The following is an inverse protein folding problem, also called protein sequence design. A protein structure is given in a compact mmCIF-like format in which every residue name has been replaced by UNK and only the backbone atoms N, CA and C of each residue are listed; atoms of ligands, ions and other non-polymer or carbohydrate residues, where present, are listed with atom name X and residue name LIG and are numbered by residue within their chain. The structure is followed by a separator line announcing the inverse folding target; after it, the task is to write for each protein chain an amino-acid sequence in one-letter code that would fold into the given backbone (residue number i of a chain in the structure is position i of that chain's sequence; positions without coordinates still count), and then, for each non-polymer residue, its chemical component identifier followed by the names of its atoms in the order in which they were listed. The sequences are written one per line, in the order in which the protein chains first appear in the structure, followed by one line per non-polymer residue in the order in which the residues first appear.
data_IF_532960903252
#
_entry.id   IF_532960903252
#
_cell.length_a   1.000
_cell.length_b   1.000
_cell.length_c   1.000
_cell.angle_alpha   90.00
_cell.angle_beta   90.00
_cell.angle_gamma   90.00
#
_symmetry.space_group_name_H-M   'P 1'
#
loop_
_entity.id
_entity.type
_entity.pdbx_description
1 polymer ?
#
# COMPACT_ATOMS: atom_id res chain seq x y z
N UNK A 1 -21.11 5.98 -16.62
CA UNK A 1 -21.35 7.71 -16.74
C UNK A 1 -20.28 8.18 -16.03
N UNK A 2 -18.76 8.69 -16.49
CA UNK A 2 -17.82 9.23 -15.58
C UNK A 2 -18.47 10.13 -15.09
N UNK A 3 -17.83 9.83 -13.40
CA UNK A 3 -18.31 10.86 -12.50
C UNK A 3 -18.03 12.26 -12.77
N UNK A 4 -16.83 12.25 -13.87
CA UNK A 4 -16.41 13.67 -13.76
C UNK A 4 -16.55 14.01 -15.25
N UNK A 5 -17.64 14.99 -15.71
CA UNK A 5 -17.59 15.13 -16.70
C UNK A 5 -17.16 16.41 -17.14
N UNK A 6 -16.30 16.32 -17.79
CA UNK A 6 -15.23 17.55 -18.06
C UNK A 6 -16.50 18.89 -18.54
N UNK A 7 -16.25 20.06 -17.16
CA UNK A 7 -17.61 20.83 -17.06
C UNK A 7 -16.53 22.07 -17.83
N UNK A 8 -17.22 22.84 -19.11
CA UNK A 8 -16.26 23.30 -20.09
C UNK A 8 -16.63 25.10 -18.80
N UNK A 9 -15.74 25.95 -18.41
CA UNK A 9 -15.53 26.86 -17.73
C UNK A 9 -16.64 28.03 -18.56
N UNK A 10 -17.87 28.15 -17.21
CA UNK A 10 -18.89 29.14 -17.88
C UNK A 10 -17.96 30.54 -18.43
N UNK A 11 -17.76 31.20 -19.42
CA UNK A 11 -17.09 32.32 -19.77
C UNK A 11 -17.59 33.53 -18.86
N UNK A 12 -16.62 33.51 -18.11
CA UNK A 12 -16.87 34.63 -16.70
C UNK A 12 -16.39 36.28 -17.22
N UNK A 13 -16.88 36.44 -17.83
CA UNK A 13 -16.99 38.23 -17.96
C UNK A 13 -16.30 38.85 -16.63
N UNK A 14 -14.77 39.27 -16.82
CA UNK A 14 -14.03 40.02 -16.00
C UNK A 14 -14.81 41.08 -15.56
N UNK A 15 -15.50 41.07 -14.31
CA UNK A 15 -15.85 42.10 -13.48
C UNK A 15 -15.66 41.77 -12.05
N UNK A 16 -14.66 42.21 -11.20
CA UNK A 16 -14.78 42.43 -10.06
C UNK A 16 -16.37 42.24 -9.59
N UNK A 17 -16.98 41.17 -8.93
CA UNK A 17 -18.37 41.63 -8.35
C UNK A 17 -18.38 42.50 -7.17
N UNK A 18 -18.97 43.86 -7.23
CA UNK A 18 -18.37 45.00 -6.50
C UNK A 18 -19.64 44.05 -5.05
N UNK A 19 -18.37 44.24 -4.09
CA UNK A 19 -19.10 43.85 -2.65
C UNK A 19 -18.36 42.41 -2.58
N UNK A 20 -17.23 41.86 -3.12
CA UNK A 20 -16.33 40.88 -3.06
C UNK A 20 -15.46 41.20 -1.63
N UNK A 21 -15.66 41.20 -0.24
CA UNK A 21 -14.79 41.16 0.47
C UNK A 21 -12.95 40.61 0.05
N UNK A 22 -12.44 41.84 -0.02
CA UNK A 22 -10.78 41.10 -0.23
C UNK A 22 -10.08 41.00 0.92
N UNK A 23 -9.52 39.56 0.72
CA UNK A 23 -9.10 39.43 2.17
C UNK A 23 -7.70 39.42 1.67
N UNK A 24 -6.57 38.80 2.94
CA UNK A 24 -5.27 38.72 2.44
C UNK A 24 -5.18 37.27 2.44
N UNK A 25 -6.09 36.47 2.90
CA UNK A 25 -5.91 34.89 3.00
C UNK A 25 -5.36 34.43 1.36
N UNK A 26 -4.75 33.60 1.42
CA UNK A 26 -4.00 32.75 -0.02
C UNK A 26 -4.64 31.22 -0.20
N UNK A 27 -4.89 30.82 -1.29
CA UNK A 27 -5.11 29.32 -1.30
C UNK A 27 -3.53 28.59 -1.32
N UNK A 28 -3.59 27.63 -0.52
CA UNK A 28 -2.29 26.65 -0.79
C UNK A 28 -2.78 25.34 -0.81
N UNK A 29 -2.19 24.64 -1.14
CA UNK A 29 -2.32 22.94 -1.17
C UNK A 29 -1.79 22.73 0.11
N UNK A 30 -2.50 21.71 0.73
CA UNK A 30 -2.20 20.79 1.99
C UNK A 30 -2.89 19.58 1.64
N UNK A 31 -1.67 18.96 1.50
CA UNK A 31 -1.43 17.30 1.86
C UNK A 31 -2.53 16.63 2.92
N UNK A 32 -3.19 15.47 3.03
CA UNK A 32 -3.50 15.37 4.09
C UNK A 32 -4.18 13.60 3.94
N UNK A 33 -4.05 12.95 5.04
CA UNK A 33 -3.89 11.28 4.90
C UNK A 33 -5.31 10.87 4.63
N UNK A 34 -5.61 9.88 3.91
CA UNK A 34 -7.01 9.45 3.70
C UNK A 34 -6.99 8.62 4.78
N UNK A 35 -8.10 8.64 5.44
CA UNK A 35 -8.28 7.61 6.78
C UNK A 35 -8.32 5.84 5.97
N UNK A 36 -8.29 5.49 4.98
CA UNK A 36 -8.36 3.96 4.12
C UNK A 36 -6.80 4.04 4.18
N UNK A 37 -5.68 5.24 4.19
CA UNK A 37 -4.54 4.61 3.80
C UNK A 37 -3.40 4.92 5.60
N UNK A 38 -4.33 5.52 6.41
CA UNK A 38 -3.86 5.75 7.63
C UNK A 38 -4.19 4.64 8.32
N UNK A 39 -5.21 3.91 8.01
CA UNK A 39 -5.27 2.67 8.50
C UNK A 39 -5.25 1.31 7.91
N UNK A 40 -4.31 1.43 7.07
CA UNK A 40 -4.44 0.17 6.37
C UNK A 40 -3.00 -0.01 6.99
N UNK A 41 -3.06 -1.66 7.62
CA UNK A 41 -1.95 -2.66 8.27
C UNK A 41 -0.70 -2.56 7.51
N UNK A 42 -0.47 -2.44 6.12
CA UNK A 42 0.59 -2.88 5.24
C UNK A 42 1.16 -1.54 5.01
N UNK A 43 0.28 -0.40 5.55
CA UNK A 43 0.62 1.09 4.80
C UNK A 43 0.20 1.39 3.76
N UNK A 44 0.34 0.18 2.33
CA UNK A 44 -0.28 0.64 1.09
C UNK A 44 -1.31 1.94 0.70
N UNK A 45 -1.19 2.27 0.04
CA UNK A 45 -1.39 3.93 -0.83
C UNK A 45 -3.25 3.70 -1.60
N UNK A 46 -3.76 3.18 -0.59
CA UNK A 46 -5.13 2.81 -0.87
C UNK A 46 -5.78 3.57 -1.51
N UNK A 47 -5.73 4.99 -1.22
CA UNK A 47 -6.78 6.08 -2.21
C UNK A 47 -5.62 5.97 -3.43
N UNK A 48 -4.58 5.82 -3.71
CA UNK A 48 -3.54 6.27 -5.17
C UNK A 48 -4.21 5.24 -6.03
N UNK A 49 -4.08 3.44 -5.65
CA UNK A 49 -4.18 2.75 -6.39
C UNK A 49 -5.86 2.89 -6.68
N UNK A 50 -6.73 3.26 -5.95
CA UNK A 50 -8.39 3.41 -6.00
C UNK A 50 -8.61 4.12 -7.17
N UNK A 51 -8.19 5.47 -7.39
CA UNK A 51 -8.16 6.47 -7.93
C UNK A 51 -7.27 6.38 -9.36
N UNK A 52 -6.19 5.54 -9.13
CA UNK A 52 -5.69 4.95 -10.41
C UNK A 52 -7.00 3.84 -11.34
N UNK A 53 -8.00 3.14 -10.64
CA UNK A 53 -8.49 2.80 -11.54
C UNK A 53 -9.57 3.70 -11.67
N UNK A 54 -10.34 4.30 -10.78
CA UNK A 54 -11.97 5.07 -11.11
C UNK A 54 -11.38 6.26 -12.21
N UNK A 55 -9.81 6.44 -12.64
CA UNK A 55 -9.57 7.80 -13.47
C UNK A 55 -9.03 7.18 -14.74
N UNK A 56 -9.15 5.75 -14.93
CA UNK A 56 -8.46 5.65 -15.89
C UNK A 56 -8.55 6.18 -17.38
N UNK A 57 -9.78 6.61 -18.12
CA UNK A 57 -10.15 7.02 -18.79
C UNK A 57 -9.67 8.58 -19.26
N UNK A 58 -9.26 9.35 -17.88
CA UNK A 58 -8.69 10.52 -17.85
C UNK A 58 -7.02 10.48 -17.84
N UNK A 59 -6.59 9.37 -17.75
CA UNK A 59 -5.14 9.41 -18.04
C UNK A 59 -5.05 8.38 -19.01
N UNK A 60 -5.92 8.70 -20.01
CA UNK A 60 -5.55 7.69 -21.19
C UNK A 60 -5.01 6.18 -21.10
N UNK A 61 -5.43 5.45 -20.04
CA UNK A 61 -5.37 3.74 -19.44
C UNK A 61 -6.51 3.39 -20.35
N UNK A 62 -6.12 2.00 -20.56
CA UNK A 62 -7.64 0.94 -20.62
C UNK A 62 -7.02 0.64 -19.06
N UNK A 63 -8.21 -0.29 -18.94
CA UNK A 63 -8.97 -1.09 -17.59
C UNK A 63 -7.88 -1.83 -17.11
N UNK A 64 -7.40 -2.41 -18.31
CA UNK A 64 -5.90 -3.31 -17.73
C UNK A 64 -4.90 -3.03 -17.06
N UNK A 65 -4.48 -1.55 -18.04
CA UNK A 65 -2.98 -0.57 -18.03
C UNK A 65 -3.20 0.38 -16.48
N UNK A 66 -4.44 0.20 -16.18
CA UNK A 66 -5.15 0.73 -14.66
C UNK A 66 -4.98 0.12 -13.53
N UNK A 67 -5.20 -1.13 -13.66
CA UNK A 67 -5.08 -2.69 -13.03
C UNK A 67 -3.96 -2.86 -12.55
N UNK A 68 -3.26 -2.87 -13.55
CA UNK A 68 -1.54 -3.02 -13.83
C UNK A 68 -1.05 -1.86 -13.08
N UNK A 69 -0.76 -0.49 -13.18
CA UNK A 69 -0.79 0.40 -12.25
C UNK A 69 -1.41 0.42 -10.91
N UNK A 70 -2.44 -0.13 -10.61
CA UNK A 70 -2.84 -0.04 -9.38
C UNK A 70 -2.12 -1.30 -8.29
N UNK A 71 -1.97 -2.68 -8.94
CA UNK A 71 -1.09 -3.97 -8.77
C UNK A 71 -0.15 -3.43 -8.26
N UNK A 72 0.75 -2.28 -9.08
CA UNK A 72 2.26 -2.05 -9.16
C UNK A 72 2.38 -0.98 -7.64
N UNK A 73 1.33 -0.37 -7.73
CA UNK A 73 1.13 0.76 -6.18
C UNK A 73 0.94 -0.36 -5.24
N UNK A 74 0.71 -1.11 -5.45
CA UNK A 74 0.13 -2.18 -3.92
C UNK A 74 1.60 -2.81 -3.64
N UNK A 75 1.74 -3.48 -4.49
CA UNK A 75 2.93 -3.87 -4.24
C UNK A 75 4.56 -2.72 -3.96
N UNK A 76 4.44 -1.79 -3.83
CA UNK A 76 5.72 -1.09 -3.43
C UNK A 76 5.53 -1.13 -1.77
N UNK A 77 4.35 -1.72 -0.85
CA UNK A 77 4.14 -1.96 0.66
C UNK A 77 3.15 -3.06 0.78
N UNK A 78 2.94 -4.07 -0.51
CA UNK A 78 2.27 -5.36 0.04
C UNK A 78 2.75 -6.13 -0.98
N UNK A 79 3.68 -6.91 -0.61
CA UNK A 79 3.82 -7.74 -1.82
C UNK A 79 2.54 -9.45 -1.96
N UNK A 80 1.86 -9.28 -1.01
CA UNK A 80 0.74 -9.94 -1.25
C UNK A 80 -0.79 -9.78 -1.63
N UNK A 81 -0.95 -8.99 -2.32
CA UNK A 81 -2.52 -8.65 -3.01
C UNK A 81 -3.48 -9.29 -2.52
N UNK A 82 -3.43 -10.78 -3.14
CA UNK A 82 -4.38 -11.80 -3.50
C UNK A 82 -4.68 -12.00 -2.27
N UNK A 83 -3.57 -12.33 -1.59
CA UNK A 83 -3.76 -12.90 -0.30
C UNK A 83 -4.62 -11.99 1.17
N UNK A 84 -3.93 -10.75 1.03
CA UNK A 84 -4.29 -9.52 1.81
C UNK A 84 -5.59 -9.40 1.26
N UNK A 85 -6.82 -9.42 -0.09
CA UNK A 85 -7.52 -9.21 -0.37
C UNK A 85 -8.70 -10.54 0.13
N UNK A 86 -8.17 -11.65 1.04
CA UNK A 86 -8.64 -12.49 1.51
C UNK A 86 -8.77 -12.88 2.94
N UNK A 87 -7.87 -12.73 3.31
CA UNK A 87 -7.72 -12.94 4.98
C UNK A 87 -7.31 -11.57 5.77
N UNK A 88 -6.87 -10.38 5.44
CA UNK A 88 -6.97 -8.84 5.85
C UNK A 88 -8.16 -8.57 6.44
N UNK A 89 -8.19 -8.07 7.60
CA UNK A 89 -9.62 -7.54 8.07
C UNK A 89 -10.21 -6.41 7.89
N UNK A 90 -9.37 -5.55 6.99
CA UNK A 90 -9.86 -4.31 6.16
C UNK A 90 -10.34 -3.26 7.19
N UNK A 91 -9.45 -2.50 7.69
CA UNK A 91 -9.57 -1.55 8.63
C UNK A 91 -9.33 -0.22 7.56
N UNK A 92 -9.26 -0.49 6.60
CA UNK A 92 -9.34 0.75 5.42
C UNK A 92 -11.02 0.59 5.48
N UNK A 93 -11.84 0.44 5.39
CA UNK A 93 -13.15 0.20 4.96
C UNK A 93 -14.20 0.44 6.58
N UNK A 94 -13.12 0.27 7.90
CA UNK A 94 -14.18 0.45 8.60
C UNK A 94 -13.92 1.97 8.86
N UNK A 95 -12.74 2.55 8.19
CA UNK A 95 -11.83 4.41 8.93
C UNK A 95 -12.50 4.82 7.28
N UNK A 96 -13.41 4.23 6.12
CA UNK A 96 -13.64 5.05 5.03
C UNK A 96 -15.07 6.28 4.84
N UNK A 97 -14.25 7.48 4.64
CA UNK A 97 -15.08 7.99 4.98
C UNK A 97 -16.11 8.40 4.18
N UNK A 98 -16.35 7.41 2.89
CA UNK A 98 -17.43 7.19 2.44
C UNK A 98 -18.87 6.73 3.17
N UNK A 99 -18.79 6.39 4.26
CA UNK A 99 -19.38 5.50 5.27
C UNK A 99 -20.35 6.73 5.79
N UNK A 100 -20.03 7.87 5.40
CA UNK A 100 -20.97 9.09 5.56
C UNK A 100 -22.00 9.22 4.28
N UNK A 101 -21.74 8.50 3.34
CA UNK A 101 -22.88 8.70 2.49
C UNK A 101 -23.49 7.38 2.91
N UNK A 102 -23.53 6.31 1.84
CA UNK A 102 -24.19 4.89 1.35
C UNK A 102 -23.32 3.69 1.64
N UNK A 103 -22.17 4.07 2.38
CA UNK A 103 -20.99 2.70 2.66
C UNK A 103 -19.91 3.14 2.18
N UNK A 104 -18.85 2.26 3.41
CA UNK A 104 -17.27 2.26 2.13
C UNK A 104 -17.40 1.60 1.56
N UNK A 105 -16.03 1.84 0.25
CA UNK A 105 -15.65 1.31 -0.74
C UNK A 105 -15.43 -0.16 -0.08
N UNK A 106 -15.78 -1.18 -0.97
CA UNK A 106 -15.28 -2.27 -1.36
C UNK A 106 -13.56 -2.79 -1.19
N UNK A 107 -12.87 -1.89 -0.44
CA UNK A 107 -11.26 -1.96 -0.28
C UNK A 107 -10.75 -3.12 -0.83
N UNK A 108 -11.43 -4.18 0.12
CA UNK A 108 -10.77 -5.72 0.48
C UNK A 108 -11.33 -6.36 -0.77
N UNK A 109 -12.42 -6.02 -1.23
CA UNK A 109 -12.40 -7.14 -2.47
C UNK A 109 -11.84 -6.63 -4.10
N UNK A 110 -11.72 -5.41 -4.08
CA UNK A 110 -10.73 -4.70 -5.05
C UNK A 110 -9.41 -5.13 -5.06
N UNK A 111 -8.90 -4.83 -3.66
CA UNK A 111 -7.33 -5.64 -3.14
C UNK A 111 -7.42 -6.90 -4.43
N UNK A 112 -8.30 -7.80 -3.67
CA UNK A 112 -8.33 -9.42 -3.77
C UNK A 112 -8.54 -9.22 -5.86
N UNK A 113 -9.26 -8.50 -6.36
CA UNK A 113 -9.54 -8.29 -7.63
C UNK A 113 -7.98 -8.49 -8.42
N UNK A 114 -7.78 -7.33 -7.63
CA UNK A 114 -6.37 -6.61 -8.69
C UNK A 114 -5.40 -7.74 -8.82
N UNK A 115 -5.33 -7.92 -7.41
CA UNK A 115 -4.12 -9.31 -7.11
C UNK A 115 -4.43 -10.87 -7.96
N UNK A 116 -5.54 -10.98 -7.89
CA UNK A 116 -5.91 -12.52 -8.60
C UNK A 116 -6.08 -12.10 -10.61
N UNK A 117 -6.25 -11.05 -10.94
CA UNK A 117 -6.23 -10.33 -11.89
C UNK A 117 -4.28 -10.49 -12.39
N UNK A 118 -3.60 -10.07 -12.03
CA UNK A 118 -2.35 -10.03 -11.82
C UNK A 118 -1.86 -11.49 -12.48
N UNK A 119 -1.74 -12.32 -11.34
CA UNK A 119 -1.71 -13.56 -11.38
C UNK A 119 -2.20 -14.08 -12.67
N UNK A 120 -3.65 -14.10 -12.79
CA UNK A 120 -4.20 -14.29 -14.28
C UNK A 120 -3.40 -13.91 -15.60
N UNK A 121 -2.86 -12.75 -15.13
CA UNK A 121 -2.07 -12.22 -16.53
C UNK A 121 -0.79 -12.34 -16.83
N UNK A 122 -0.13 -13.07 -15.49
CA UNK A 122 1.30 -13.40 -15.39
C UNK A 122 2.34 -12.11 -15.10
N UNK A 123 1.20 -11.28 -14.43
CA UNK A 123 2.26 -10.29 -14.19
C UNK A 123 3.66 -10.05 -13.00
N UNK A 124 4.79 -9.79 -13.51
CA UNK A 124 5.51 -9.51 -12.51
C UNK A 124 6.43 -8.82 -11.89
N UNK A 125 6.75 -8.51 -10.38
CA UNK A 125 7.24 -7.23 -10.10
C UNK A 125 8.66 -7.54 -10.60
N UNK A 126 8.88 -6.01 -10.92
CA UNK A 126 10.21 -5.74 -11.32
C UNK A 126 11.66 -5.78 -10.18
N UNK A 127 12.83 -5.50 -10.51
CA UNK A 127 13.69 -5.16 -9.98
C UNK A 127 13.75 -3.67 -10.71
N UNK A 128 13.99 -2.64 -9.69
CA UNK A 128 14.20 -1.06 -10.72
C UNK A 128 16.07 -1.02 -10.23
N UNK A 129 16.58 -1.87 -9.74
CA UNK A 129 18.32 -1.66 -10.24
C UNK A 129 18.69 -3.11 -10.29
N UNK A 130 19.93 -3.62 -11.02
CA UNK A 130 20.13 -4.67 -11.02
C UNK A 130 21.21 -4.83 -9.92
N UNK A 131 21.11 -6.47 -9.84
CA UNK A 131 21.77 -6.85 -8.16
C UNK A 131 23.04 -6.35 -8.44
N UNK A 132 23.20 -5.63 -7.07
CA UNK A 132 24.86 -5.07 -7.15
C UNK A 132 25.84 -6.08 -6.91
N UNK A 133 26.97 -6.68 -7.74
CA UNK A 133 27.78 -7.85 -7.21
C UNK A 133 28.52 -7.49 -6.02
N UNK A 134 28.39 -6.43 -5.68
CA UNK A 134 29.19 -6.38 -4.36
C UNK A 134 28.03 -5.83 -2.90
N UNK A 135 26.64 -6.15 -3.19
CA UNK A 135 25.93 -5.92 -2.04
C UNK A 135 26.05 -7.11 -0.96
N UNK A 136 25.93 -6.26 0.19
CA UNK A 136 25.62 -7.23 1.62
C UNK A 136 24.60 -8.06 1.48
N UNK A 137 25.58 -9.22 2.00
CA UNK A 137 23.92 -10.79 2.15
C UNK A 137 23.61 -10.30 3.47
N UNK A 138 22.09 -10.51 3.22
CA UNK A 138 20.97 -10.68 4.11
C UNK A 138 20.50 -12.20 4.45
N UNK A 139 20.30 -13.03 5.32
CA UNK A 139 19.99 -13.70 5.67
C UNK A 139 18.47 -13.82 6.23
N UNK A 140 17.69 -14.59 5.90
CA UNK A 140 16.17 -14.35 7.07
C UNK A 140 15.64 -15.86 6.95
N UNK A 141 15.70 -15.55 8.70
CA UNK A 141 14.98 -17.08 9.11
C UNK A 141 13.76 -17.44 9.28
N UNK A 142 12.98 -17.77 8.55
CA UNK A 142 11.68 -18.11 7.83
C UNK A 142 11.08 -17.54 6.91
N UNK A 143 10.47 -18.37 6.36
CA UNK A 143 9.41 -17.67 4.85
C UNK A 143 7.74 -17.61 5.32
N UNK A 144 7.49 -16.84 6.74
CA UNK A 144 6.43 -16.84 6.44
C UNK A 144 5.88 -15.05 6.19
N UNK A 145 4.81 -14.77 6.36
CA UNK A 145 4.87 -13.95 5.51
C UNK A 145 5.40 -12.44 6.10
N UNK A 146 6.22 -12.60 7.54
CA UNK A 146 7.08 -11.64 7.67
C UNK A 146 8.65 -11.66 6.77
N UNK A 147 9.17 -12.77 6.68
CA UNK A 147 9.86 -13.36 6.20
C UNK A 147 10.43 -12.67 4.80
N UNK A 148 8.68 -13.38 3.84
CA UNK A 148 8.95 -12.97 2.51
C UNK A 148 8.66 -11.70 2.05
N UNK A 149 7.98 -10.54 3.72
CA UNK A 149 8.00 -9.57 2.93
C UNK A 149 9.42 -8.64 2.96
N UNK A 150 10.15 -9.20 4.14
CA UNK A 150 11.81 -8.30 4.41
C UNK A 150 12.02 -8.74 2.65
N UNK A 151 12.39 -10.04 2.76
CA UNK A 151 13.29 -10.24 1.56
C UNK A 151 12.59 -9.76 0.13
N UNK A 152 11.14 -9.25 0.39
CA UNK A 152 10.83 -8.66 -0.91
C UNK A 152 11.51 -7.08 -1.08
N UNK A 153 11.33 -6.47 -0.29
CA UNK A 153 11.76 -5.05 -0.06
C UNK A 153 13.16 -5.09 0.07
N UNK A 154 13.93 -5.77 1.18
CA UNK A 154 15.41 -5.82 0.38
C UNK A 154 16.09 -6.34 -0.85
N UNK A 155 15.17 -6.78 -1.53
CA UNK A 155 15.58 -7.37 -2.59
C UNK A 155 15.59 -5.92 -3.85
N UNK A 156 14.69 -5.38 -3.10
CA UNK A 156 13.87 -4.03 -4.08
C UNK A 156 15.30 -3.12 -3.99
N UNK A 157 15.85 -3.04 -2.74
CA UNK A 157 16.85 -2.10 -2.24
C UNK A 157 18.10 -2.55 -2.76
N UNK A 158 18.47 -3.70 -3.37
CA UNK A 158 19.45 -3.94 -3.85
C UNK A 158 19.92 -5.15 -3.14
N UNK A 159 20.02 -5.46 -2.33
CA UNK A 159 20.26 -6.56 -1.32
C UNK A 159 20.43 -8.19 -1.76
N UNK A 160 21.40 -8.92 -1.23
CA UNK A 160 21.56 -9.97 -1.81
C UNK A 160 20.90 -10.89 -0.74
N UNK A 161 19.53 -11.17 -0.91
CA UNK A 161 19.14 -12.13 0.34
C UNK A 161 18.98 -13.44 -0.09
N UNK A 162 19.37 -14.38 1.01
CA UNK A 162 19.08 -15.87 1.16
C UNK A 162 17.72 -15.98 2.23
N UNK A 163 16.41 -16.73 2.26
CA UNK A 163 15.42 -17.02 2.49
C UNK A 163 15.85 -18.77 3.30
N UNK A 164 15.65 -19.15 4.36
CA UNK A 164 16.10 -20.22 5.14
C UNK A 164 14.76 -20.59 5.68
N UNK A 165 14.10 -21.94 5.39
CA UNK A 165 13.08 -22.37 5.93
C UNK A 165 13.17 -23.78 6.02
N UNK A 166 12.54 -24.12 7.20
CA UNK A 166 12.63 -25.31 8.21
C UNK A 166 11.72 -26.45 6.81
N UNK A 167 10.14 -25.99 7.15
CA UNK A 167 9.25 -26.47 6.02
C UNK A 167 10.21 -26.75 4.44
N UNK A 168 9.12 -27.83 3.55
CA UNK A 168 9.50 -28.30 2.86
C UNK A 168 9.27 -27.15 1.92
N UNK A 169 8.20 -26.44 2.20
CA UNK A 169 7.80 -25.09 1.35
C UNK A 169 7.27 -23.72 1.90
N UNK A 170 7.67 -22.96 1.18
CA UNK A 170 7.44 -21.63 1.91
C UNK A 170 6.38 -21.34 1.68
N UNK A 171 5.83 -20.37 2.61
CA UNK A 171 4.58 -19.73 3.75
C UNK A 171 4.23 -19.62 4.46
N UNK A 172 4.75 -20.33 5.39
CA UNK A 172 4.75 -20.46 6.90
C UNK A 172 3.38 -20.62 6.84
N UNK A 173 2.48 -19.29 8.05
CA UNK A 173 1.07 -19.48 8.75
C UNK A 173 0.41 -19.44 7.68
N UNK A 174 0.21 -18.75 6.68
CA UNK A 174 -0.45 -18.89 5.27
C UNK A 174 -0.82 -19.79 4.79
N UNK A 175 0.07 -21.04 4.52
CA UNK A 175 0.40 -22.52 4.00
C UNK A 175 -0.15 -23.31 5.03
N UNK A 176 0.37 -23.22 6.14
CA UNK A 176 0.50 -24.19 7.42
C UNK A 176 -0.78 -24.31 8.64
N UNK A 177 -1.25 -22.88 8.57
CA UNK A 177 -2.28 -22.40 9.78
C UNK A 177 -3.54 -21.90 9.09
N UNK A 178 -3.65 -21.60 7.88
CA UNK A 178 -4.97 -20.65 6.86
C UNK A 178 -5.27 -22.24 5.90
N UNK A 179 -7.05 -22.48 5.94
CA UNK A 179 -7.22 -23.78 5.02
C UNK A 179 -7.23 -23.18 3.58
N UNK A 180 -7.41 -23.92 2.61
CA UNK A 180 -6.72 -23.80 1.48
C UNK A 180 -8.24 -23.45 0.97
N UNK A 181 -8.86 -23.02 1.55
CA UNK A 181 -10.74 -22.96 1.08
C UNK A 181 -10.59 -20.64 1.40
N UNK A 182 -9.55 -20.70 2.29
CA UNK A 182 -9.33 -18.83 2.92
C UNK A 182 -8.28 -18.59 1.29
N UNK A 183 -7.34 -19.59 1.61
CA UNK A 183 -5.94 -19.29 0.76
C UNK A 183 -5.75 -20.49 -0.49
N UNK A 184 -6.21 -20.35 -1.55
CA UNK A 184 -5.90 -21.64 -2.41
C UNK A 184 -4.48 -21.64 -2.68
N UNK A 185 -3.68 -22.79 -2.93
CA UNK A 185 -2.11 -23.44 -3.12
C UNK A 185 -1.60 -22.34 -4.11
N UNK A 186 -2.57 -22.28 -5.40
CA UNK A 186 -1.88 -21.77 -6.65
C UNK A 186 -1.89 -20.17 -5.97
N UNK A 187 -2.90 -19.34 -5.71
CA UNK A 187 -2.69 -18.07 -5.13
C UNK A 187 -1.20 -17.27 -4.39
N UNK A 188 -1.24 -18.79 -3.64
CA UNK A 188 0.32 -18.23 -2.58
C UNK A 188 1.17 -18.47 -3.28
N UNK A 189 1.15 -20.05 -4.06
CA UNK A 189 2.62 -20.30 -4.82
C UNK A 189 3.05 -19.09 -5.77
N UNK A 190 1.62 -18.65 -6.79
CA UNK A 190 1.98 -17.61 -7.38
C UNK A 190 2.68 -16.49 -6.81
N UNK A 191 2.04 -15.85 -5.88
CA UNK A 191 2.69 -14.59 -5.18
C UNK A 191 4.11 -14.77 -4.17
N UNK A 192 4.14 -15.92 -3.58
CA UNK A 192 5.55 -16.44 -3.47
C UNK A 192 6.82 -16.48 -4.74
N UNK A 193 6.08 -16.90 -6.05
CA UNK A 193 7.15 -16.95 -7.00
C UNK A 193 7.22 -16.07 -7.78
N UNK A 194 6.11 -15.18 -7.57
CA UNK A 194 6.65 -13.46 -7.26
C UNK A 194 7.47 -12.60 -6.74
N UNK A 195 7.78 -12.81 -5.49
CA UNK A 195 9.05 -12.68 -4.80
C UNK A 195 10.49 -13.37 -5.46
N UNK A 196 10.54 -14.65 -5.34
CA UNK A 196 11.21 -15.76 -5.36
C UNK A 196 12.05 -15.02 -7.04
N UNK A 197 11.58 -14.55 -8.20
CA UNK A 197 12.21 -14.69 -9.26
C UNK A 197 12.63 -13.43 -9.30
N UNK A 198 12.84 -12.30 -8.46
CA UNK A 198 13.46 -10.97 -8.29
C UNK A 198 15.04 -11.34 -7.69
N UNK A 199 15.80 -12.72 -7.18
CA UNK A 199 16.49 -13.37 -7.02
C UNK A 199 16.89 -13.21 -5.72
N UNK A 200 15.55 -13.67 -4.92
CA UNK A 200 16.12 -14.39 -3.58
C UNK A 200 16.68 -15.84 -3.70
N UNK A 201 16.73 -16.15 -2.90
CA UNK A 201 17.73 -17.35 -2.74
C UNK A 201 16.79 -17.88 -1.47
N UNK A 202 16.41 -19.36 -1.92
CA UNK A 202 15.38 -19.90 -1.37
C UNK A 202 15.92 -21.20 -0.80
N UNK A 203 16.52 -21.66 0.55
CA UNK A 203 16.63 -22.92 1.18
C UNK A 203 16.03 -24.07 2.26
N UNK A 204 14.74 -24.85 1.33
CA UNK A 204 13.41 -25.23 1.91
C UNK A 204 14.41 -26.59 2.62
N UNK A 205 14.20 -26.75 3.76
CA UNK A 205 13.96 -28.39 4.70
C UNK A 205 15.42 -27.78 5.54
N UNK A 206 15.44 -26.57 5.53
CA UNK A 206 16.66 -25.73 6.14
C UNK A 206 16.03 -25.60 7.88
N UNK A 207 17.26 -25.94 8.74
CA UNK A 207 17.04 -25.93 10.37
C UNK A 207 18.33 -25.12 10.77
N UNK A 208 17.74 -23.66 11.09
CA UNK A 208 19.34 -23.00 11.55
C UNK A 208 19.29 -23.31 13.08
N UNK A 209 20.30 -23.82 13.54
CA UNK A 209 20.31 -24.63 14.63
C UNK A 209 21.08 -26.24 14.56
N UNK A 210 21.03 -26.50 13.51
CA UNK A 210 21.05 -27.96 13.22
C UNK A 210 22.17 -27.58 11.79
N UNK A 211 21.44 -27.23 10.49
CA UNK A 211 21.94 -27.20 9.33
C UNK A 211 23.19 -26.39 9.24
N UNK A 212 22.94 -25.57 10.12
CA UNK A 212 23.80 -23.86 10.21
C UNK A 212 23.99 -23.64 11.95
N UNK A 213 25.00 -23.05 12.63
CA UNK A 213 24.87 -21.74 13.42
C UNK A 213 24.15 -20.45 13.37
N UNK A 214 24.44 -20.02 14.57
CA UNK A 214 24.40 -18.77 14.20
C UNK A 214 25.27 -17.92 14.38
N UNK A 215 26.81 -18.21 14.80
CA UNK A 215 27.80 -17.54 14.22
C UNK A 215 27.71 -18.00 13.17
N UNK A 216 27.76 -18.89 12.65
CA UNK A 216 28.27 -18.82 10.96
C UNK A 216 27.69 -18.19 10.24
N UNK A 217 25.84 -17.73 10.81
CA UNK A 217 25.51 -16.88 9.73
C UNK A 217 25.46 -15.32 9.98
N UNK A 218 26.58 -15.04 11.33
CA UNK A 218 27.27 -13.88 11.34
C UNK A 218 28.05 -13.40 10.86
N UNK A 219 29.23 -14.71 10.09
CA UNK A 219 30.15 -14.80 9.44
C UNK A 219 30.01 -14.24 7.83
N UNK A 220 28.72 -15.23 7.49
CA UNK A 220 28.22 -15.13 5.99
C UNK A 220 27.72 -14.14 5.53
N UNK A 221 27.02 -13.63 6.56
CA UNK A 221 26.11 -12.43 6.17
C UNK A 221 26.17 -11.25 7.09
N UNK A 222 25.68 -10.02 6.11
CA UNK A 222 25.41 -9.04 7.19
C UNK A 222 24.85 -8.39 7.98
N UNK A 223 23.56 -8.91 7.71
CA UNK A 223 22.58 -8.67 8.93
C UNK A 223 21.48 -10.02 8.49
N UNK A 224 20.92 -10.76 9.81
CA UNK A 224 20.50 -11.87 10.04
C UNK A 224 18.79 -11.78 10.64
N UNK A 225 17.72 -11.67 9.87
CA UNK A 225 16.86 -11.88 10.59
C UNK A 225 15.97 -12.94 10.56
N UNK A 226 15.56 -12.95 12.02
CA UNK A 226 15.03 -14.75 12.56
C UNK A 226 12.92 -13.95 12.70
N UNK A 227 12.78 -14.46 11.04
CA UNK A 227 11.03 -14.41 11.19
C UNK A 227 10.36 -15.46 11.37
N UNK A 228 10.73 -16.09 12.56
CA UNK A 228 10.36 -17.79 12.68
C UNK A 228 9.20 -17.50 13.59
N UNK A 229 8.34 -16.98 13.10
CA UNK A 229 6.55 -16.63 13.62
C UNK A 229 6.11 -15.05 14.75
N UNK A 230 4.72 -15.06 15.16
CA UNK A 230 4.94 -14.22 16.29
C UNK A 230 5.63 -13.87 16.98
N UNK A 231 6.57 -12.94 16.96
CA UNK A 231 7.54 -12.16 17.47
C UNK A 231 6.55 -10.75 18.30
N UNK A 232 7.06 -10.15 19.51
CA UNK A 232 6.45 -8.66 19.73
C UNK A 232 6.92 -8.24 19.16
N UNK A 233 6.89 -7.23 19.31
CA UNK A 233 7.70 -5.69 18.83
C UNK A 233 8.91 -5.54 19.65
N UNK A 234 8.76 -5.38 20.69
CA UNK A 234 9.92 -5.30 21.39
C UNK A 234 11.53 -6.37 21.21
N UNK A 235 11.26 -7.79 20.25
CA UNK A 235 11.87 -8.53 19.92
C UNK A 235 12.48 -8.63 18.78
N UNK A 236 11.18 -7.53 17.89
CA UNK A 236 11.97 -7.14 16.36
C UNK A 236 13.36 -5.87 16.40
N UNK A 237 13.96 -5.65 17.80
CA UNK A 237 14.97 -4.49 17.53
C UNK A 237 15.89 -5.10 17.26
N UNK A 238 16.82 -4.30 16.05
CA UNK A 238 18.04 -4.37 15.75
C UNK A 238 18.98 -4.36 16.87
N UNK A 239 20.08 -5.90 16.95
CA UNK A 239 20.92 -5.32 17.47
C UNK A 239 22.77 -5.72 17.21
N UNK A 240 23.10 -4.83 16.91
CA UNK A 240 24.37 -4.36 16.41
C UNK A 240 25.27 -6.08 16.88
N UNK A 241 25.90 -6.84 15.94
CA UNK A 241 27.41 -7.75 16.37
C UNK A 241 28.22 -6.58 16.62
N UNK A 242 29.24 -7.81 17.20
CA UNK A 242 30.31 -6.45 17.59
C UNK A 242 31.44 -6.81 16.09
N UNK A 243 32.28 -5.73 16.50
CA UNK A 243 33.32 -5.73 15.65
C UNK A 243 33.41 -6.13 14.23
N UNK A 244 32.21 -5.79 13.49
CA UNK A 244 32.07 -6.28 12.06
C UNK A 244 31.15 -7.41 12.02
N UNK A 245 30.77 -8.19 13.08
CA UNK A 245 29.65 -9.06 12.57
C UNK A 245 28.54 -8.54 12.33
N UNK A 246 27.47 -9.66 11.88
CA UNK A 246 26.15 -9.22 10.91
C UNK A 246 25.00 -8.43 12.71
N UNK A 247 24.14 -7.18 12.25
CA UNK A 247 23.78 -7.09 12.66
C UNK A 247 22.26 -8.42 13.25
N UNK A 248 21.49 -8.68 14.57
CA UNK A 248 20.91 -9.39 14.71
C UNK A 248 19.58 -8.86 14.93
N UNK A 249 18.17 -9.16 13.99
CA UNK A 249 16.95 -8.57 14.45
C UNK A 249 15.83 -10.11 14.38
N UNK A 250 15.39 -10.36 15.59
CA UNK A 250 14.14 -11.29 16.11
C UNK A 250 14.74 -12.02 17.30
N UNK A 251 14.76 -13.03 17.33
CA UNK A 251 15.11 -14.34 18.14
C UNK A 251 14.60 -15.23 17.65
N UNK A 252 15.48 -16.55 17.42
CA UNK A 252 15.43 -17.98 16.87
C UNK A 252 14.89 -18.69 18.90
N UNK A 253 13.37 -19.11 18.12
CA UNK A 253 13.05 -19.81 19.72
C UNK A 253 13.76 -21.12 19.67
N UNK A 254 13.35 -22.13 20.99
CA UNK A 254 14.30 -22.46 21.78
C UNK A 254 14.26 -24.00 20.59
N UNK A 255 12.89 -24.34 20.40
CA UNK A 255 12.54 -25.35 19.62
C UNK A 255 12.24 -25.03 18.15
N UNK A 256 12.76 -25.36 17.44
CA UNK A 256 11.75 -25.45 15.56
C UNK A 256 10.27 -25.71 15.82
N UNK A 257 9.66 -25.43 14.65
CA UNK A 257 8.28 -24.94 15.09
C UNK A 257 7.99 -26.02 14.63
N UNK A 258 6.64 -26.49 14.81
CA UNK A 258 6.10 -27.49 14.59
C UNK A 258 4.79 -27.46 13.67
N UNK A 259 5.93 -28.32 12.21
CA UNK A 259 5.07 -27.93 10.95
C UNK A 259 3.42 -29.37 10.91
N UNK A 260 2.25 -28.94 11.10
CA UNK A 260 0.83 -29.64 11.31
C UNK A 260 1.40 -29.95 9.90
N UNK A 261 0.93 -31.89 10.12
CA UNK A 261 0.96 -33.07 9.39
C UNK A 261 -0.16 -32.91 8.20
N UNK A 262 -1.20 -31.93 9.18
CA UNK A 262 -2.79 -31.96 8.05
C UNK A 262 -2.63 -30.49 8.22
N UNK A 263 -3.80 -30.64 6.98
CA UNK A 263 -4.11 -29.34 6.80
C UNK A 263 -4.93 -28.87 7.96
N UNK A 264 -5.31 -27.35 8.02
CA UNK A 264 -6.13 -27.03 8.97
C UNK A 264 -7.54 -26.88 8.20
N UNK A 265 -8.54 -27.33 9.48
CA UNK A 265 -10.33 -27.60 8.67
C UNK A 265 -10.97 -26.17 8.88
N UNK A 266 -10.88 -25.25 10.15
CA UNK A 266 -10.67 -24.04 10.35
C UNK A 266 -10.04 -22.83 10.86
N UNK A 267 -10.28 -22.03 10.29
CA UNK A 267 -9.42 -20.58 10.40
C UNK A 267 -9.28 -20.17 11.64
N UNK A 268 -8.46 -19.87 12.05
CA UNK A 268 -8.17 -19.54 13.88
C UNK A 268 -7.89 -17.59 13.20
N UNK A 269 -8.99 -16.54 13.80
CA UNK A 269 -9.32 -15.19 13.59
C UNK A 269 -8.62 -14.77 13.78
N UNK A 270 -7.61 -15.00 15.09
CA UNK A 270 -6.00 -14.67 15.33
C UNK A 270 -5.00 -14.88 14.82
N UNK A 271 -4.82 -15.63 13.57
CA UNK A 271 -3.90 -16.22 12.78
C UNK A 271 -4.44 -14.90 11.70
N UNK A 272 -5.64 -15.07 11.34
CA UNK A 272 -5.83 -14.21 10.51
C UNK A 272 -5.56 -12.33 10.56
N UNK A 273 -5.75 -12.12 11.31
CA UNK A 273 -5.59 -11.00 11.73
C UNK A 273 -3.67 -10.45 12.04
N UNK A 274 -2.89 -11.72 11.97
CA UNK A 274 -1.52 -11.39 12.07
C UNK A 274 -0.67 -11.23 10.77
N UNK A 275 -1.62 -11.99 9.32
CA UNK A 275 -0.60 -11.54 7.59
C UNK A 275 -0.35 -10.41 7.67
N UNK A 276 -1.08 -9.14 7.63
CA UNK A 276 -1.01 -8.25 7.08
C UNK A 276 0.02 -7.34 7.67
N UNK A 277 -0.03 -7.71 9.75
CA UNK A 277 0.69 -7.08 10.49
C UNK A 277 1.86 -7.34 10.36
N UNK A 278 2.50 -9.46 10.11
CA UNK A 278 3.42 -9.48 9.65
C UNK A 278 3.99 -9.07 8.28
N UNK A 279 3.32 -9.00 7.79
CA UNK A 279 3.69 -8.13 6.55
C UNK A 279 4.73 -6.95 6.86
N UNK A 280 3.99 -5.89 7.31
CA UNK A 280 4.26 -4.71 7.73
C UNK A 280 5.18 -4.36 8.93
N UNK A 281 5.77 -5.50 9.34
CA UNK A 281 6.43 -5.71 10.37
C UNK A 281 7.74 -6.08 9.23
N UNK A 282 7.65 -7.45 8.62
CA UNK A 282 8.59 -7.41 7.53
C UNK A 282 9.14 -6.26 6.94
N UNK A 283 8.69 -5.69 6.40
CA UNK A 283 8.88 -4.50 5.77
C UNK A 283 9.60 -3.28 6.21
N UNK A 284 8.44 -3.07 7.66
CA UNK A 284 9.88 -2.09 8.55
C UNK A 284 11.07 -2.94 9.28
N UNK A 285 11.20 -3.74 9.45
CA UNK A 285 12.54 -4.71 9.52
C UNK A 285 13.59 -4.68 8.40
N UNK A 286 13.13 -5.01 7.49
CA UNK A 286 13.72 -4.48 5.86
C UNK A 286 14.43 -2.78 5.94
N UNK A 287 13.84 -2.31 5.99
CA UNK A 287 14.14 -0.83 6.38
C UNK A 287 15.39 -0.40 7.16
N UNK A 288 14.53 -0.92 8.69
CA UNK A 288 15.85 -1.01 9.98
C UNK A 288 16.99 -1.57 9.44
N UNK A 289 16.91 -3.05 8.68
CA UNK A 289 18.75 -3.30 8.00
C UNK A 289 19.09 -2.63 7.48
N UNK A 290 18.53 -1.63 6.20
CA UNK A 290 18.87 -1.30 5.22
C UNK A 290 19.80 -0.14 6.27
N UNK A 291 18.76 0.67 6.90
CA UNK A 291 19.30 1.88 7.29
C UNK A 291 20.63 1.99 8.07
N UNK A 292 20.80 0.62 8.77
CA UNK A 292 21.98 -0.07 9.67
C UNK A 292 22.99 0.15 8.92
N UNK A 293 22.71 -0.83 7.78
CA UNK A 293 24.27 -1.33 6.30
C UNK A 293 24.63 -0.15 5.76
N UNK A 294 23.77 0.74 5.77
CA UNK A 294 23.93 2.25 4.87
C UNK A 294 24.62 3.11 5.90
N UNK A 295 24.42 2.75 6.72
CA UNK A 295 24.69 4.24 8.58
C UNK A 295 23.86 5.07 8.44
N UNK A 296 22.49 5.11 8.06
CA UNK A 296 21.49 6.50 7.78
C UNK A 296 20.70 6.09 8.99
N UNK A 297 20.31 6.86 9.24
CA UNK A 297 18.76 6.90 10.20
C UNK A 297 17.81 6.36 8.96
N UNK A 298 16.51 5.34 10.04
CA UNK A 298 15.17 5.09 9.36
C UNK A 298 15.06 6.14 8.88
N UNK A 299 14.21 5.51 7.92
CA UNK A 299 13.16 6.60 7.29
C UNK A 299 12.36 6.88 7.85
N UNK A 300 11.75 7.94 8.80
CA UNK A 300 10.72 8.71 9.03
C UNK A 300 9.78 9.12 8.28
N UNK A 301 8.88 8.14 7.99
CA UNK A 301 7.64 9.22 6.98
C UNK A 301 6.93 9.76 7.49
N UNK A 302 6.78 10.95 7.81
CA UNK A 302 5.82 12.00 8.45
C UNK A 302 4.73 11.77 7.74
N UNK A 303 3.16 11.49 8.74
CA UNK A 303 2.35 11.37 8.37
C UNK A 303 1.20 12.24 8.48
N UNK A 304 0.88 13.15 7.17
CA UNK A 304 0.14 14.13 7.44
C UNK A 304 -0.99 13.57 8.47
N UNK A 305 -1.77 14.60 8.88
CA UNK A 305 -3.11 14.65 9.27
C UNK A 305 -4.62 13.98 8.79
N UNK A 306 -5.20 13.39 9.16
CA UNK A 306 -5.90 12.34 9.05
C UNK A 306 -7.55 13.25 8.34
N UNK A 307 -7.64 13.59 7.17
CA UNK A 307 -8.97 14.26 7.05
C UNK A 307 -10.54 13.32 7.49
N UNK A 308 -11.31 14.18 7.99
CA UNK A 308 -12.51 13.54 8.54
C UNK A 308 -13.60 13.69 7.07
N UNK A 309 -14.64 13.03 7.12
CA UNK A 309 -15.99 13.35 6.32
C UNK A 309 -16.06 14.74 6.48
N UNK A 310 -16.16 15.41 7.49
CA UNK A 310 -17.09 17.03 7.84
C UNK A 310 -15.95 18.04 7.22
N UNK A 311 -14.76 17.97 6.55
CA UNK A 311 -13.67 18.44 5.61
C UNK A 311 -14.03 17.60 4.59
N UNK A 312 -14.83 16.98 4.09
CA UNK A 312 -15.01 16.93 2.45
C UNK A 312 -16.70 17.87 2.03
N UNK A 313 -16.62 18.00 0.80
CA UNK A 313 -17.74 18.45 -0.08
C UNK A 313 -18.58 17.16 -0.45
N UNK A 314 -19.41 16.76 0.83
CA UNK A 314 -20.25 15.10 0.55
C UNK A 314 -20.98 15.25 -0.26
N UNK A 315 -21.40 16.45 -1.02
CA UNK A 315 -22.47 16.61 -1.95
C UNK A 315 -21.87 16.79 -2.76
N UNK A 316 -20.73 16.86 -3.40
CA UNK A 316 -20.14 16.49 -4.63
C UNK A 316 -20.18 15.23 -5.74
N UNK A 317 -20.27 14.26 -4.79
CA UNK A 317 -19.94 12.67 -5.05
C UNK A 317 -21.56 12.28 -5.13
N UNK A 318 -21.86 11.89 -6.51
CA UNK A 318 -23.30 11.03 -6.41
C UNK A 318 -23.38 9.73 -5.52
N UNK A 319 -24.06 9.74 -5.11
CA UNK A 319 -24.80 8.48 -4.95
C UNK A 319 -24.71 7.16 -5.14
N UNK A 320 -24.11 5.94 -5.10
CA UNK A 320 -23.33 4.72 -6.14
C UNK A 320 -23.79 3.84 -4.91
N UNK A 321 -24.06 2.86 -5.60
CA UNK A 321 -24.68 1.35 -4.73
C UNK A 321 -23.14 1.28 -4.70
N UNK A 322 -23.19 0.34 -3.79
CA UNK A 322 -21.51 -0.43 -3.19
C UNK A 322 -21.88 -1.65 -3.70
N UNK A 323 -20.53 -2.15 -4.13
CA UNK A 323 -20.67 -3.78 -4.28
C UNK A 323 -21.61 -4.51 -3.28
N UNK A 324 -21.76 -5.55 -4.05
CA UNK A 324 -22.57 -6.94 -3.27
C UNK A 324 -21.87 -7.53 -2.67
N UNK A 325 -21.27 -7.74 -1.27
CA UNK A 325 -19.87 -8.60 -0.66
C UNK A 325 -20.37 -9.86 -0.47
N UNK A 326 -21.69 -9.98 -0.76
CA UNK A 326 -22.56 -11.95 -0.86
C UNK A 326 -22.15 -12.05 -2.62
N UNK A 327 -22.00 -11.48 -3.33
CA UNK A 327 -21.63 -11.57 -4.49
C UNK A 327 -20.25 -12.36 -4.54
N UNK A 328 -19.67 -13.26 -5.27
CA UNK A 328 -18.22 -14.54 -5.04
C UNK A 328 -17.18 -13.85 -5.63
N UNK A 329 -17.62 -13.04 -7.03
CA UNK A 329 -16.16 -12.44 -7.29
C UNK A 329 -16.93 -10.88 -8.06
N UNK A 330 -16.18 -10.41 -8.19
CA UNK A 330 -16.09 -8.94 -9.20
C UNK A 330 -16.13 -9.00 -10.59
N UNK A 331 -16.78 -8.27 -11.53
CA UNK A 331 -16.35 -8.31 -12.71
C UNK A 331 -15.44 -7.16 -12.89
N UNK A 332 -14.33 -6.88 -14.45
CA UNK A 332 -13.61 -5.63 -14.58
C UNK A 332 -14.67 -4.41 -14.46
N UNK A 333 -15.90 -4.37 -14.78
CA UNK A 333 -17.14 -3.41 -15.36
C UNK A 333 -17.54 -2.63 -13.36
N UNK A 334 -17.47 -3.63 -12.80
CA UNK A 334 -18.31 -3.33 -11.18
C UNK A 334 -16.71 -3.16 -10.30
N UNK A 335 -15.66 -3.61 -10.53
CA UNK A 335 -13.90 -2.62 -10.10
C UNK A 335 -14.38 -1.38 -10.42
N UNK A 336 -14.15 -1.24 -11.72
CA UNK A 336 -14.44 0.49 -12.47
C UNK A 336 -15.33 1.28 -11.55
N UNK A 337 -16.51 0.73 -11.18
CA UNK A 337 -17.52 1.26 -10.90
C UNK A 337 -17.10 1.53 -9.24
N UNK A 338 -17.11 0.48 -8.45
CA UNK A 338 -16.49 0.69 -7.37
C UNK A 338 -15.30 1.15 -6.58
N UNK A 339 -14.26 1.28 -7.13
CA UNK A 339 -13.07 2.39 -7.75
C UNK A 339 -13.85 3.59 -7.75
N UNK A 340 -14.60 4.09 -8.17
CA UNK A 340 -15.44 5.33 -8.59
C UNK A 340 -16.04 6.14 -7.63
N UNK A 341 -16.24 5.05 -6.24
CA UNK A 341 -16.73 5.57 -5.34
C UNK A 341 -16.01 6.52 -4.52
N UNK A 342 -14.57 6.28 -4.82
CA UNK A 342 -13.18 6.90 -3.78
C UNK A 342 -13.62 8.43 -3.84
N UNK A 343 -13.37 9.11 -2.87
CA UNK A 343 -13.51 10.24 -2.89
C UNK A 343 -12.21 11.00 -2.15
N UNK A 344 -11.52 10.39 -2.96
CA UNK A 344 -9.88 11.01 -3.28
C UNK A 344 -9.48 11.98 -1.66
N UNK A 345 -10.03 11.75 -0.67
CA UNK A 345 -9.80 11.77 0.28
C UNK A 345 -8.68 12.61 0.97
N UNK A 346 -8.62 14.11 1.04
CA UNK A 346 -7.23 14.67 1.29
C UNK A 346 -6.14 14.82 0.36
N UNK A 347 -6.49 14.83 -0.88
CA UNK A 347 -5.57 14.64 -2.40
C UNK A 347 -6.59 15.26 -3.35
N UNK A 348 -5.78 16.05 -4.45
CA UNK A 348 -5.63 16.46 -5.96
C UNK A 348 -6.38 15.34 -6.42
N UNK A 349 -7.46 15.38 -7.02
CA UNK A 349 -8.14 14.21 -7.75
C UNK A 349 -8.06 14.81 -9.13
N UNK A 350 -7.97 16.37 -9.70
CA UNK A 350 -7.99 16.77 -10.79
C UNK A 350 -9.35 17.19 -11.24
N UNK A 351 -9.93 17.43 -10.40
CA UNK A 351 -11.88 17.45 -10.45
C UNK A 351 -11.69 18.96 -11.05
N UNK A 352 -11.23 19.52 -11.22
CA UNK A 352 -10.98 21.08 -12.12
C UNK A 352 -12.18 22.19 -11.53
N UNK A 353 -12.83 21.80 -9.89
CA UNK A 353 -13.68 22.32 -9.37
C UNK A 353 -13.49 23.79 -8.75
N UNK A 354 -12.06 23.76 -8.55
CA UNK A 354 -11.05 24.62 -7.42
C UNK A 354 -10.88 25.95 -8.87
N UNK A 355 -10.26 25.35 -10.47
CA UNK A 355 -10.19 26.21 -11.58
C UNK A 355 -11.89 26.52 -11.85
N UNK A 356 -12.94 25.86 -11.94
CA UNK A 356 -13.81 26.69 -12.00
C UNK A 356 -14.75 27.48 -11.65
N UNK A 357 -14.36 27.32 -10.21
CA UNK A 357 -15.27 28.37 -9.02
C UNK A 357 -14.29 29.86 -9.24
N UNK A 358 -12.74 29.64 -9.64
CA UNK A 358 -12.55 30.47 -9.93
C UNK A 358 -12.31 32.13 -10.51
N UNK A 359 -13.37 33.23 -10.33
CA UNK A 359 -13.49 34.10 -10.86
C UNK A 359 -12.46 34.62 -11.07
N UNK A 360 -11.20 34.94 -10.57
CA UNK A 360 -9.98 35.75 -11.10
C UNK A 360 -8.88 35.03 -11.41
N UNK A 361 -9.03 33.88 -12.52
CA UNK A 361 -8.34 32.87 -12.62
C UNK A 361 -7.15 32.67 -12.28
N UNK A 362 -6.95 32.37 -10.89
CA UNK A 362 -5.84 32.29 -10.10
C UNK A 362 -5.28 31.09 -10.84
N UNK A 363 -6.65 29.90 -10.92
CA UNK A 363 -5.48 28.32 -10.65
C UNK A 363 -5.50 28.40 -12.72
N UNK A 364 -4.08 27.90 -13.05
CA UNK A 364 -3.51 27.37 -14.07
C UNK A 364 -3.50 25.76 -14.65
N UNK A 365 -4.37 25.30 -15.51
CA UNK A 365 -4.23 23.95 -15.79
C UNK A 365 -3.17 23.59 -16.43
N UNK A 366 -2.36 22.02 -15.24
CA UNK A 366 -1.47 21.63 -15.98
C UNK A 366 -1.66 20.18 -16.63
N UNK A 367 -0.61 19.58 -17.01
CA UNK A 367 -1.28 18.24 -17.62
C UNK A 367 -1.82 17.39 -16.53
N UNK A 368 -2.48 16.48 -16.60
CA UNK A 368 -2.78 15.60 -15.99
C UNK A 368 -2.21 14.72 -14.74
N UNK A 369 -2.42 14.46 -13.57
CA UNK A 369 -1.31 14.56 -12.93
C UNK A 369 -0.31 15.86 -11.94
N UNK A 370 -0.34 16.63 -12.31
CA UNK A 370 0.40 17.66 -12.19
C UNK A 370 -0.35 18.56 -11.45
N UNK A 371 -2.15 18.75 -11.43
CA UNK A 371 -2.62 19.22 -10.58
C UNK A 371 -2.56 20.63 -11.42
N UNK A 372 -2.88 21.85 -11.02
CA UNK A 372 -3.10 23.31 -11.09
C UNK A 372 -1.72 24.41 -10.50
N UNK A 373 -1.48 25.05 -11.13
CA UNK A 373 -0.55 25.59 -10.88
C UNK A 373 -1.53 27.56 -10.08
N UNK A 374 -1.15 27.79 -9.26
CA UNK A 374 -1.75 28.69 -8.64
C UNK A 374 -1.12 30.27 -8.30
N UNK A 375 -1.64 31.29 -9.52
CA UNK A 375 -0.98 32.63 -9.25
C UNK A 375 -1.54 33.76 -8.23
N UNK A 376 -0.96 33.44 -7.04
CA UNK A 376 -1.46 34.13 -6.35
C UNK A 376 -1.54 35.64 -6.32
N UNK A 377 -1.00 36.28 -7.02
CA UNK A 377 -0.51 37.47 -7.66
C UNK A 377 -2.25 38.17 -8.17
N UNK A 378 -2.80 37.14 -8.86
CA UNK A 378 -4.29 37.35 -8.88
C UNK A 378 -5.48 37.34 -7.91
N UNK A 379 -4.93 36.38 -7.01
CA UNK A 379 -5.99 35.97 -5.59
C UNK A 379 -6.62 37.31 -4.84
N UNK A 380 -8.00 37.21 -5.18
CA UNK A 380 -8.09 38.08 -4.11
C UNK A 380 -8.94 37.74 -2.69
N UNK A 381 -8.20 36.22 -2.16
CA UNK A 381 -8.89 35.70 -1.40
C UNK A 381 -10.61 35.45 -0.90
N UNK A 382 -11.31 34.88 -2.15
CA UNK A 382 -13.01 35.16 -1.70
C UNK A 382 -12.79 33.48 -1.17
N UNK A 383 -12.22 33.06 -0.93
CA UNK A 383 -12.28 31.24 -0.47
C UNK A 383 -12.60 30.12 -1.18
N UNK A 384 -13.45 30.68 -2.16
CA UNK A 384 -14.38 29.96 -3.27
C UNK A 384 -13.60 28.49 -3.41
N UNK A 385 -12.27 28.59 -3.86
CA UNK A 385 -11.35 27.30 -4.23
C UNK A 385 -11.92 26.42 -2.87
N UNK A 386 -11.52 26.73 -1.72
CA UNK A 386 -11.27 25.62 -0.86
C UNK A 386 -12.37 25.28 -0.03
N UNK A 387 -13.74 26.47 -0.06
CA UNK A 387 -15.00 26.29 0.69
C UNK A 387 -15.53 24.49 -0.88
N UNK A 388 -15.13 24.63 -2.09
CA UNK A 388 -16.05 23.91 -3.12
C UNK A 388 -14.70 22.91 -3.59
N UNK A 389 -13.56 23.03 -2.74
CA UNK A 389 -12.69 21.40 -2.88
C UNK A 389 -12.99 20.30 -2.54
N UNK A 390 -13.85 19.23 -3.34
CA UNK A 390 -14.52 18.25 -3.28
C UNK A 390 -13.85 17.03 -1.75
N UNK A 391 -12.74 17.22 -2.06
CA UNK A 391 -11.64 16.72 -1.14
C UNK A 391 -10.97 16.97 0.01
N UNK A 392 -10.98 18.20 0.35
CA UNK A 392 -9.94 19.01 1.45
C UNK A 392 -9.05 19.08 1.21
N UNK A 393 -8.77 19.06 -0.16
CA UNK A 393 -7.00 19.34 -0.42
C UNK A 393 -6.16 20.96 -0.26
N UNK A 394 -7.63 21.48 -0.55
CA UNK A 394 -7.22 23.23 -0.53
C UNK A 394 -7.48 23.76 0.79
N UNK A 395 -6.64 24.50 1.23
CA UNK A 395 -6.82 25.56 2.72
C UNK A 395 -6.69 27.05 2.15
N UNK A 396 -7.09 28.13 3.12
CA UNK A 396 -6.42 28.92 3.14
C UNK A 396 -5.64 30.24 4.05
N UNK A 397 -4.64 30.58 3.89
CA UNK A 397 -3.70 31.02 5.02
C UNK A 397 -3.55 32.13 4.64
#
# INVERSE_FOLDING_TARGET
MPIFKAVKKPAVRGAATPGAEISPMRPRYVPKAAPCVHSCTTGTDVRGWLVAIAQHKEYGRTPAQALEFAWRKILERNPFPAICGRVCQHPCELNCNRKAKEGPVAINRLERFVGDFAIAQGWRAERKAAPNPGASKVAIVGSGPAGLSAAYQLTLMGYAVTVMEAAPQPGGMMRYRIPRSSIPASVLDAEIANILQLGVELKSRFVVGRDTSIEQLQRDYRAVFFATGLQKAAQLQLRPGKDGEACLVGALPAEPPTIPEQEPTAVDPRVLNTVSVAIAQGRAVAEAIAAFLERRPVRDEPRPPVIKSDKLKLDYYKPAARFDASAPVMGEEEVIAEATRCMSCGMCMDCEVCWMYCTNNCFVKLPKGQHFQIKLELCNGCQKCAQECPCGYIEMS
#
